data_IF_129466063030
#
_entry.id   IF_129466063030
#
_cell.length_a   1.000
_cell.length_b   1.000
_cell.length_c   1.000
_cell.angle_alpha   90.00
_cell.angle_beta   90.00
_cell.angle_gamma   90.00
#
_symmetry.space_group_name_H-M   'P 1'
#
loop_
_entity.id
_entity.type
_entity.pdbx_description
1 polymer ?
#
# COMPACT_ATOMS: atom_id res chain seq x y z
N UNK A 1 -3.52 -1.60 -2.38
CA UNK A 1 -3.45 -2.47 -1.47
C UNK A 1 -2.11 -3.08 -1.91
N UNK A 2 -2.01 -4.28 -2.48
CA UNK A 2 -0.89 -4.67 -2.17
C UNK A 2 0.52 -3.95 -3.17
N UNK A 3 0.63 -2.81 -3.78
CA UNK A 3 1.40 -2.26 -4.27
C UNK A 3 1.98 -1.29 -2.90
N UNK A 4 1.12 -0.91 -1.89
CA UNK A 4 1.24 -0.23 -0.83
C UNK A 4 1.87 -0.95 -0.20
N UNK A 5 1.68 -2.42 -0.11
CA UNK A 5 2.91 -3.64 1.01
C UNK A 5 4.27 -3.32 0.39
N UNK A 6 4.65 -3.67 -0.77
CA UNK A 6 5.97 -3.82 -1.30
C UNK A 6 6.51 -1.96 -1.27
N UNK A 7 5.65 -0.90 -1.31
CA UNK A 7 6.12 0.04 -0.85
C UNK A 7 6.87 0.46 0.79
N UNK A 8 5.76 -0.13 1.38
CA UNK A 8 6.19 0.11 3.32
C UNK A 8 7.36 -0.90 3.21
N UNK A 9 7.62 -2.38 2.69
CA UNK A 9 8.87 -3.45 2.70
C UNK A 9 10.08 -2.08 3.18
N UNK A 10 10.08 -1.62 1.90
CA UNK A 10 11.57 -0.77 2.32
C UNK A 10 11.06 0.59 3.24
N UNK A 11 9.68 1.57 2.88
CA UNK A 11 10.00 2.61 3.49
C UNK A 11 9.73 2.22 5.40
N UNK A 12 8.65 1.39 5.66
CA UNK A 12 8.94 0.68 7.11
C UNK A 12 9.87 0.38 7.21
N UNK A 13 10.73 -0.31 6.90
CA UNK A 13 12.20 -1.15 7.39
C UNK A 13 13.23 -0.16 7.28
N UNK A 14 13.28 0.64 6.42
CA UNK A 14 14.23 1.78 6.62
C UNK A 14 14.61 2.95 6.98
N UNK A 15 13.02 3.72 7.65
CA UNK A 15 12.79 4.58 8.50
C UNK A 15 13.40 4.23 9.25
N UNK A 16 13.18 3.65 10.58
CA UNK A 16 13.50 2.97 11.99
C UNK A 16 15.27 2.81 11.90
N UNK A 17 15.63 2.55 11.06
CA UNK A 17 17.30 2.58 10.85
C UNK A 17 17.98 3.63 10.59
N UNK A 18 17.52 4.42 9.73
CA UNK A 18 17.80 5.99 9.58
C UNK A 18 17.69 6.90 11.05
N UNK A 19 16.67 6.18 11.35
CA UNK A 19 16.45 6.88 12.44
C UNK A 19 17.68 6.66 13.99
N UNK A 20 17.60 5.32 13.75
CA UNK A 20 19.02 4.92 15.02
C UNK A 20 20.69 5.54 14.27
N UNK A 21 20.44 5.72 12.82
CA UNK A 21 21.99 6.44 12.55
C UNK A 21 21.73 8.21 12.61
N UNK A 22 20.34 8.62 12.56
CA UNK A 22 20.17 10.13 13.02
C UNK A 22 20.77 9.85 14.47
N UNK A 23 19.91 9.49 15.26
CA UNK A 23 20.28 9.53 16.66
C UNK A 23 22.17 9.34 16.82
N UNK A 24 22.88 8.06 15.91
CA UNK A 24 23.98 8.49 16.55
C UNK A 24 24.66 9.55 15.95
N UNK A 25 24.02 10.14 15.37
CA UNK A 25 24.70 11.94 14.33
C UNK A 25 25.93 11.13 13.21
N UNK A 26 25.36 9.96 13.11
CA UNK A 26 25.88 9.00 11.26
C UNK A 26 25.24 9.29 10.23
N UNK A 27 25.06 10.54 9.70
CA UNK A 27 24.27 11.58 8.46
C UNK A 27 24.54 10.45 7.71
N UNK A 28 26.17 9.92 7.31
CA UNK A 28 26.97 9.39 5.90
C UNK A 28 25.95 8.16 5.75
N UNK A 29 25.78 7.23 6.76
CA UNK A 29 25.45 6.04 7.14
C UNK A 29 23.98 6.19 6.29
N UNK A 30 22.82 6.97 7.68
CA UNK A 30 21.67 7.64 7.29
C UNK A 30 21.28 7.74 5.76
N UNK A 31 21.84 8.84 5.10
CA UNK A 31 21.94 8.98 3.75
C UNK A 31 22.21 7.50 2.27
N UNK A 32 23.22 6.93 3.29
CA UNK A 32 23.25 5.20 2.30
C UNK A 32 21.98 4.41 2.60
N UNK A 33 21.36 4.17 3.52
CA UNK A 33 20.20 3.65 4.15
C UNK A 33 18.96 4.47 3.10
N UNK A 34 18.74 5.41 2.71
CA UNK A 34 17.83 6.44 2.44
C UNK A 34 17.89 6.14 0.72
N UNK A 35 19.27 6.33 0.18
CA UNK A 35 19.75 5.86 -1.34
C UNK A 35 19.50 4.68 -1.61
N UNK A 36 19.62 3.68 -0.70
CA UNK A 36 20.02 2.26 -1.38
C UNK A 36 17.87 2.14 -1.28
N UNK A 37 17.52 2.20 -0.21
CA UNK A 37 15.96 2.17 -0.11
C UNK A 37 15.24 2.73 -1.50
N UNK A 38 15.38 4.21 -1.81
CA UNK A 38 15.32 4.70 -2.84
C UNK A 38 15.47 3.84 -4.08
N UNK A 39 16.41 2.95 -4.75
CA UNK A 39 17.24 1.87 -5.56
C UNK A 39 15.84 1.27 -5.76
N UNK A 40 15.81 0.26 -4.17
CA UNK A 40 14.91 -0.57 -3.95
C UNK A 40 13.75 -0.33 -4.68
N UNK A 41 13.17 1.09 -3.98
CA UNK A 41 11.70 0.97 -4.48
C UNK A 41 11.63 1.18 -5.94
N UNK A 42 12.75 1.97 -6.56
CA UNK A 42 12.57 2.05 -8.19
C UNK A 42 12.68 0.77 -8.99
N UNK A 43 13.33 -0.36 -8.51
CA UNK A 43 13.78 -1.74 -8.64
C UNK A 43 12.36 -2.27 -8.76
N UNK A 44 12.05 -2.00 -7.74
CA UNK A 44 10.50 -3.18 -7.21
C UNK A 44 9.15 -2.78 -8.53
N UNK A 45 9.37 -1.18 -8.36
CA UNK A 45 8.53 -0.42 -9.57
C UNK A 45 8.15 -1.33 -10.72
N UNK A 46 9.73 -1.40 -11.50
CA UNK A 46 9.53 -1.45 -12.71
C UNK A 46 9.11 -3.12 -13.15
N UNK A 47 9.79 -4.13 -12.02
CA UNK A 47 9.54 -5.36 -11.89
C UNK A 47 7.97 -5.34 -11.36
N UNK A 48 7.30 -4.78 -10.35
CA UNK A 48 5.80 -4.74 -10.38
C UNK A 48 4.81 -4.43 -11.42
N UNK A 49 5.55 -2.84 -11.90
CA UNK A 49 4.99 -2.71 -13.93
C UNK A 49 5.01 -3.94 -14.34
N UNK A 50 5.83 -4.42 -14.35
CA UNK A 50 5.94 -5.30 -15.89
C UNK A 50 5.09 -6.66 -15.56
N UNK A 51 4.96 -7.17 -14.11
CA UNK A 51 4.49 -8.36 -13.67
C UNK A 51 2.77 -7.88 -14.17
N UNK A 52 2.28 -6.84 -13.16
CA UNK A 52 1.02 -6.59 -13.73
C UNK A 52 0.46 -6.27 -14.76
N UNK A 53 1.42 -5.58 -15.94
CA UNK A 53 1.13 -5.00 -16.94
C UNK A 53 0.40 -6.27 -18.10
N UNK A 54 1.28 -7.40 -18.06
CA UNK A 54 1.30 -8.28 -18.03
C UNK A 54 0.10 -9.36 -17.96
N UNK A 55 0.03 -9.61 -16.49
CA UNK A 55 -0.89 -10.08 -15.81
C UNK A 55 -2.27 -9.80 -15.59
N UNK A 56 -3.05 -8.17 -16.08
CA UNK A 56 -3.17 -7.64 -15.76
C UNK A 56 -5.00 -8.15 -15.58
N UNK A 57 -5.79 -8.61 -16.74
CA UNK A 57 -6.52 -9.68 -17.34
C UNK A 57 -6.95 -10.63 -16.25
N UNK A 58 -5.97 -11.38 -16.36
CA UNK A 58 -5.54 -12.33 -15.46
C UNK A 58 -6.05 -12.34 -13.81
N UNK A 59 -5.48 -11.42 -13.12
CA UNK A 59 -5.64 -10.85 -12.10
C UNK A 59 -6.75 -10.30 -11.47
N UNK A 60 -7.80 -9.15 -12.82
CA UNK A 60 -8.88 -8.67 -12.63
C UNK A 60 -9.75 -9.98 -12.63
N UNK A 61 -10.13 -10.70 -12.86
CA UNK A 61 -10.55 -12.32 -13.24
C UNK A 61 -10.54 -12.95 -12.25
N UNK A 62 -9.37 -13.01 -11.48
CA UNK A 62 -9.60 -13.38 -10.05
C UNK A 62 -10.03 -12.58 -9.15
N UNK A 63 -10.00 -11.45 -8.93
CA UNK A 63 -11.00 -10.45 -8.26
C UNK A 63 -12.25 -10.78 -8.62
N UNK A 64 -12.56 -11.30 -9.29
CA UNK A 64 -14.62 -11.23 -9.93
C UNK A 64 -15.35 -10.28 -10.47
N UNK A 65 -14.28 -9.60 -10.99
CA UNK A 65 -14.82 -9.02 -12.21
C UNK A 65 -15.63 -9.57 -12.87
N UNK A 66 -16.70 -8.60 -13.68
CA UNK A 66 -17.75 -9.71 -14.29
C UNK A 66 -17.40 -9.01 -15.41
N UNK A 67 -17.70 -9.92 -16.57
CA UNK A 67 -17.41 -9.58 -17.80
C UNK A 67 -17.57 -8.54 -18.34
N UNK A 68 -18.97 -7.78 -18.54
CA UNK A 68 -19.25 -6.16 -18.81
C UNK A 68 -18.38 -5.49 -18.09
N UNK A 69 -17.62 -5.47 -16.65
CA UNK A 69 -16.97 -4.25 -16.06
C UNK A 69 -15.60 -4.65 -16.26
N UNK A 70 -15.15 -5.82 -16.90
CA UNK A 70 -14.09 -6.02 -17.04
C UNK A 70 -12.91 -5.23 -18.41
N UNK A 71 -13.49 -4.48 -19.09
CA UNK A 71 -12.86 -4.16 -20.42
C UNK A 71 -12.24 -2.24 -19.84
N UNK A 72 -13.11 -2.07 -18.72
CA UNK A 72 -13.11 -0.61 -17.92
C UNK A 72 -11.81 -1.05 -17.14
N UNK A 73 -12.34 -2.24 -16.15
CA UNK A 73 -11.47 -2.30 -15.35
C UNK A 73 -9.54 -2.69 -15.63
N UNK A 74 -9.51 -3.08 -16.66
CA UNK A 74 -8.36 -3.44 -17.63
C UNK A 74 -8.17 -1.92 -18.00
N UNK A 75 -8.69 -1.39 -18.36
CA UNK A 75 -8.62 0.27 -19.04
C UNK A 75 -7.72 0.96 -17.69
N UNK A 76 -8.22 0.74 -16.34
CA UNK A 76 -8.41 1.89 -15.66
C UNK A 76 -6.70 1.10 -15.40
N UNK A 77 -6.90 -0.10 -14.50
CA UNK A 77 -5.70 -1.03 -13.73
C UNK A 77 -4.57 -0.66 -14.90
N UNK A 78 -4.11 -0.53 -15.95
CA UNK A 78 -3.44 -0.14 -17.11
C UNK A 78 -2.36 1.14 -17.19
N UNK A 79 -3.14 1.55 -16.90
CA UNK A 79 -2.70 3.31 -16.61
C UNK A 79 -2.44 3.50 -15.15
N UNK A 80 -3.31 2.62 -13.77
CA UNK A 80 -2.55 2.56 -12.43
C UNK A 80 -1.47 2.15 -12.35
N UNK A 81 -1.56 0.82 -13.07
CA UNK A 81 0.49 0.51 -13.15
C UNK A 81 1.02 0.99 -13.54
N UNK A 82 0.95 1.95 -14.52
CA UNK A 82 2.22 2.97 -15.45
C UNK A 82 2.40 3.77 -14.12
N UNK A 83 1.68 4.26 -13.33
CA UNK A 83 1.65 5.35 -12.83
C UNK A 83 2.65 4.73 -10.96
N UNK A 84 2.45 3.46 -11.08
CA UNK A 84 2.51 2.62 -9.42
C UNK A 84 4.01 3.17 -8.87
N UNK A 85 5.16 3.76 -9.70
CA UNK A 85 6.10 4.18 -9.63
C UNK A 85 6.18 5.22 -8.90
N UNK A 86 5.41 6.10 -9.11
CA UNK A 86 4.92 7.42 -8.49
C UNK A 86 4.77 7.02 -7.02
N UNK A 87 3.54 5.89 -7.28
CA UNK A 87 2.89 5.81 -6.05
C UNK A 87 4.07 5.21 -4.61
N UNK A 88 4.70 4.09 -5.77
CA UNK A 88 6.01 3.15 -4.64
C UNK A 88 7.07 4.83 -3.90
N UNK A 89 7.38 5.49 -4.93
CA UNK A 89 7.97 6.49 -4.31
C UNK A 89 7.20 7.24 -3.01
N UNK A 90 5.78 7.86 -3.22
CA UNK A 90 5.38 8.47 -2.25
C UNK A 90 5.23 7.63 -1.07
N UNK A 91 4.71 6.47 -0.89
CA UNK A 91 4.18 5.99 0.23
C UNK A 91 5.49 4.74 0.78
N UNK A 92 6.60 5.00 0.09
CA UNK A 92 7.74 3.95 0.63
C UNK A 92 9.32 5.38 0.92
N UNK A 93 9.08 6.25 0.42
CA UNK A 93 10.05 7.52 0.70
C UNK A 93 9.16 8.75 1.53
N UNK A 94 7.96 8.17 2.21
CA UNK A 94 7.62 9.55 3.11
C UNK A 94 8.15 9.19 4.31
N UNK A 95 8.47 7.63 5.18
CA UNK A 95 8.58 7.66 6.33
C UNK A 95 9.82 8.50 6.19
N UNK A 96 10.70 8.21 5.59
CA UNK A 96 11.82 8.80 5.81
C UNK A 96 11.85 10.15 6.05
N UNK A 97 10.99 11.58 5.64
CA UNK A 97 10.96 12.48 5.59
C UNK A 97 10.32 12.62 7.08
N UNK A 98 9.30 11.68 7.70
CA UNK A 98 8.90 12.05 8.66
C UNK A 98 9.68 11.66 9.99
N UNK A 99 10.86 10.58 9.79
CA UNK A 99 11.61 10.06 10.55
C UNK A 99 12.66 11.29 10.72
N UNK A 100 13.06 12.16 10.18
CA UNK A 100 14.11 13.17 9.91
C UNK A 100 13.38 14.69 10.60
N UNK A 101 12.04 14.02 11.46
CA UNK A 101 11.28 15.40 12.31
C UNK A 101 10.76 16.13 11.02
N UNK A 102 10.12 16.35 10.22
CA UNK A 102 9.71 16.73 9.02
C UNK A 102 8.26 16.07 9.22
N UNK A 103 7.30 16.02 9.56
CA UNK A 103 6.22 15.54 9.53
C UNK A 103 5.00 16.42 9.20
N UNK A 104 5.24 17.29 9.33
CA UNK A 104 4.46 18.52 8.34
C UNK A 104 4.55 18.18 7.24
N UNK A 105 5.59 18.15 6.83
CA UNK A 105 5.98 18.14 4.95
C UNK A 105 5.53 17.14 4.62
N UNK A 106 5.54 15.75 5.41
CA UNK A 106 5.29 14.01 5.00
C UNK A 106 3.50 14.53 4.85
N UNK A 107 2.61 15.08 5.63
CA UNK A 107 1.51 15.55 5.87
C UNK A 107 1.16 16.06 4.37
N UNK A 108 1.96 17.17 4.18
CA UNK A 108 1.55 18.38 3.10
C UNK A 108 1.85 17.61 2.18
N UNK A 109 2.52 16.60 1.55
CA UNK A 109 2.33 15.56 0.84
C UNK A 109 1.47 14.80 0.01
N UNK A 110 0.76 14.33 1.52
CA UNK A 110 -0.66 13.81 0.75
C UNK A 110 -1.53 14.83 1.32
N UNK A 111 -1.92 15.67 1.53
CA UNK A 111 -2.42 16.75 1.25
C UNK A 111 -2.36 17.69 -0.06
N UNK A 112 -1.37 17.90 -0.76
CA UNK A 112 -1.31 17.88 -2.08
C UNK A 112 -1.66 17.20 -3.07
N UNK A 113 -1.34 15.99 -2.51
CA UNK A 113 -1.91 14.76 -3.66
C UNK A 113 -3.56 14.75 -3.36
N UNK A 114 -3.87 14.81 -2.38
CA UNK A 114 -5.52 14.68 -2.75
C UNK A 114 -6.14 16.11 -3.10
N UNK A 115 -5.70 16.97 -2.73
CA UNK A 115 -6.30 18.62 -3.14
C UNK A 115 -6.38 18.15 -4.99
N UNK A 116 -4.99 18.18 -5.28
CA UNK A 116 -4.60 17.72 -6.92
C UNK A 116 -5.64 16.57 -7.45
N UNK A 117 -6.06 15.51 -6.92
CA UNK A 117 -6.75 14.40 -7.49
C UNK A 117 -8.33 14.65 -7.43
N UNK A 118 -9.10 15.65 -6.14
CA UNK A 118 -10.20 16.11 -6.12
C UNK A 118 -10.54 17.18 -7.58
N UNK A 119 -9.13 17.89 -7.74
CA UNK A 119 -9.57 18.65 -8.85
C UNK A 119 -9.50 18.28 -10.23
N UNK A 120 -8.71 17.15 -10.46
CA UNK A 120 -8.68 16.57 -11.90
C UNK A 120 -9.42 15.49 -11.83
N UNK A 121 -9.84 14.75 -11.30
CA UNK A 121 -11.00 14.00 -11.47
C UNK A 121 -12.39 14.43 -12.08
N UNK A 122 -12.88 15.62 -11.75
CA UNK A 122 -13.74 16.08 -12.29
C UNK A 122 -13.60 16.73 -13.95
N UNK A 123 -12.26 17.27 -13.77
CA UNK A 123 -11.76 17.50 -14.93
C UNK A 123 -11.59 16.26 -16.41
N UNK A 124 -11.00 15.25 -15.84
CA UNK A 124 -10.81 14.06 -16.34
C UNK A 124 -12.08 13.60 -16.45
N UNK A 125 -13.24 12.90 -15.71
CA UNK A 125 -14.29 12.24 -16.10
C UNK A 125 -15.08 13.24 -16.56
N UNK A 126 -15.31 14.28 -16.47
CA UNK A 126 -16.83 15.15 -17.39
C UNK A 126 -15.84 16.32 -18.20
N UNK A 127 -15.20 16.90 -18.19
CA UNK A 127 -14.75 17.54 -18.94
C UNK A 127 -13.81 17.03 -20.13
N UNK A 128 -13.04 16.02 -20.29
CA UNK A 128 -12.73 15.44 -20.91
C UNK A 128 -13.09 14.30 -21.28
N UNK A 129 -14.40 13.76 -20.89
CA UNK A 129 -15.12 12.60 -21.28
C UNK A 129 -14.95 11.39 -21.13
N UNK A 130 -13.58 11.24 -20.48
CA UNK A 130 -12.21 9.96 -20.51
C UNK A 130 -12.60 9.02 -20.08
N UNK A 131 -14.52 9.45 -18.90
CA UNK A 131 -14.70 8.46 -17.92
C UNK A 131 -14.06 7.69 -16.40
N UNK A 132 -13.83 6.29 -16.61
CA UNK A 132 -12.63 5.69 -15.96
C UNK A 132 -11.56 5.98 -15.85
N UNK A 133 -10.93 5.82 -17.35
CA UNK A 133 -10.07 6.31 -18.06
C UNK A 133 -9.33 7.52 -17.70
N UNK A 134 -9.85 8.78 -17.12
CA UNK A 134 -10.08 9.77 -16.49
C UNK A 134 -9.66 9.94 -14.83
N UNK A 135 -10.42 9.35 -14.47
CA UNK A 135 -9.85 8.72 -13.11
C UNK A 135 -8.70 8.19 -12.97
N UNK A 136 -8.28 7.17 -13.54
CA UNK A 136 -6.91 6.42 -13.33
C UNK A 136 -5.99 7.88 -13.55
N UNK A 137 -6.13 8.55 -14.55
CA UNK A 137 -4.87 9.42 -15.61
C UNK A 137 -4.82 10.81 -14.14
N UNK A 138 -6.30 11.21 -13.65
CA UNK A 138 -6.02 11.73 -12.57
C UNK A 138 -5.06 11.35 -10.96
N UNK A 139 -5.38 10.13 -10.61
CA UNK A 139 -4.67 9.53 -9.69
C UNK A 139 -3.32 9.47 -10.03
N UNK A 140 -2.60 8.91 -11.44
CA UNK A 140 -1.51 8.72 -11.44
C UNK A 140 -0.53 10.49 -11.80
N UNK A 141 -1.35 10.80 -12.03
CA UNK A 141 -0.73 12.64 -12.02
C UNK A 141 -0.88 13.12 -11.00
N UNK A 142 -1.53 13.42 -9.83
CA UNK A 142 -1.73 13.58 -8.23
C UNK A 142 -0.65 12.45 -7.79
N UNK A 143 -0.18 11.15 -8.00
CA UNK A 143 0.65 10.94 -7.34
C UNK A 143 1.99 11.50 -8.01
N UNK A 144 2.23 11.49 -9.43
CA UNK A 144 3.50 12.17 -9.70
C UNK A 144 3.93 13.62 -9.38
N UNK A 145 2.79 14.37 -8.87
CA UNK A 145 3.39 15.68 -8.07
C UNK A 145 3.70 15.08 -6.87
N UNK A 146 3.47 14.54 -6.19
CA UNK A 146 3.67 13.91 -4.89
C UNK A 146 4.74 13.29 -5.02
N UNK A 147 5.43 12.80 -5.78
CA UNK A 147 6.65 11.96 -5.79
C UNK A 147 7.93 13.13 -6.31
N UNK A 148 7.08 13.92 -7.41
CA UNK A 148 8.17 15.18 -7.41
C UNK A 148 8.64 15.79 -6.29
N UNK A 149 7.27 16.32 -5.41
CA UNK A 149 7.49 17.17 -4.35
C UNK A 149 8.63 16.16 -3.07
N UNK A 150 8.23 15.21 -3.17
CA UNK A 150 9.27 14.50 -2.18
C UNK A 150 10.54 14.42 -3.18
N UNK A 151 10.95 14.04 -3.86
CA UNK A 151 12.18 14.32 -4.60
C UNK A 151 12.74 15.77 -4.47
N UNK A 152 12.37 16.38 -4.76
CA UNK A 152 12.44 17.93 -4.31
C UNK A 152 13.08 18.40 -3.03
N UNK A 153 12.33 17.57 -2.05
CA UNK A 153 12.62 18.02 -0.95
C UNK A 153 13.98 17.13 0.09
N UNK A 154 13.74 15.92 -1.06
CA UNK A 154 15.03 15.02 -0.29
C UNK A 154 16.37 15.77 -1.06
N UNK A 155 16.28 15.96 -1.99
CA UNK A 155 17.17 16.09 -2.79
C UNK A 155 17.86 17.87 -2.48
N UNK A 156 16.68 18.91 -1.50
CA UNK A 156 16.87 20.26 -1.22
C UNK A 156 18.07 20.45 -0.15
N UNK A 157 17.76 21.43 -0.08
CA UNK A 157 18.74 22.32 1.17
C UNK A 157 18.46 21.70 2.40
N UNK A 158 17.22 22.26 2.86
CA UNK A 158 16.45 22.06 4.13
C UNK A 158 16.22 20.43 4.85
N UNK A 159 16.28 19.73 3.79
CA UNK A 159 16.64 18.14 4.89
C UNK A 159 17.86 17.75 5.16
N UNK A 160 18.14 16.99 6.28
CA UNK A 160 18.81 16.23 6.65
C UNK A 160 19.74 15.19 6.34
N UNK A 161 19.21 14.38 5.76
CA UNK A 161 19.64 13.58 4.63
C UNK A 161 19.35 13.93 3.15
N UNK A 162 20.40 14.21 2.21
CA UNK A 162 20.21 14.05 0.86
C UNK A 162 20.69 12.78 0.42
N UNK A 163 19.50 12.97 -0.68
CA UNK A 163 19.44 11.87 -1.65
C UNK A 163 20.41 12.17 -2.64
N UNK A 164 21.41 11.44 -2.86
CA UNK A 164 22.81 11.67 -3.27
C UNK A 164 23.13 10.33 -4.43
N UNK A 165 23.65 10.63 -5.84
CA UNK A 165 23.10 9.69 -6.81
C UNK A 165 24.52 8.30 -6.52
N UNK A 166 25.11 8.58 -5.67
CA UNK A 166 26.60 8.01 -5.55
C UNK A 166 26.11 6.67 -4.28
N UNK A 167 25.07 7.02 -3.89
CA UNK A 167 24.41 5.99 -2.77
C UNK A 167 23.25 5.00 -3.14
N UNK A 168 22.87 5.20 -4.72
CA UNK A 168 22.10 4.35 -5.31
C UNK A 168 22.65 2.71 -5.65
N UNK A 169 23.91 3.18 -5.58
CA UNK A 169 24.43 1.61 -5.90
C UNK A 169 23.88 0.77 -4.49
N UNK A 170 22.66 -0.72 -4.92
CA UNK A 170 22.45 -1.60 -4.02
C UNK A 170 23.70 -2.16 -3.27
N UNK A 171 23.44 -2.35 -2.03
CA UNK A 171 24.80 -2.95 -0.84
C UNK A 171 23.46 -3.44 -0.01
N UNK A 172 24.29 -5.04 -0.21
CA UNK A 172 23.52 -6.54 0.69
C UNK A 172 23.65 -6.11 1.87
N UNK A 173 24.60 -5.73 2.45
CA UNK A 173 24.98 -5.25 3.63
C UNK A 173 23.49 -4.17 4.15
N UNK A 174 22.77 -3.41 3.98
CA UNK A 174 22.71 -2.51 3.81
C UNK A 174 20.82 -3.00 3.69
N UNK A 175 20.35 -3.55 2.87
CA UNK A 175 19.12 -3.68 2.08
C UNK A 175 18.29 -5.02 3.20
N UNK A 176 19.42 -6.19 3.22
CA UNK A 176 18.87 -7.16 4.37
C UNK A 176 18.19 -6.90 5.27
N UNK A 177 18.62 -6.11 6.13
CA UNK A 177 18.07 -5.82 7.68
C UNK A 177 17.26 -4.80 7.41
N UNK A 178 17.37 -4.20 6.21
CA UNK A 178 16.30 -2.73 6.24
C UNK A 178 14.68 -4.21 5.39
N UNK A 179 15.08 -5.45 4.83
CA UNK A 179 13.95 -5.64 4.43
C UNK A 179 13.62 -7.25 5.36
N UNK A 180 14.61 -7.56 6.39
CA UNK A 180 14.36 -7.78 7.50
C UNK A 180 13.05 -7.22 8.55
N UNK A 181 13.41 -6.14 8.56
CA UNK A 181 12.44 -4.93 9.70
C UNK A 181 11.37 -4.51 8.87
N UNK A 182 11.07 -4.72 7.64
CA UNK A 182 9.51 -4.58 6.95
C UNK A 182 8.98 -5.79 6.48
N UNK A 183 9.55 -6.51 6.65
CA UNK A 183 8.77 -7.86 6.09
C UNK A 183 7.46 -7.98 6.82
N UNK A 184 7.62 -7.48 8.49
CA UNK A 184 6.51 -7.67 9.15
C UNK A 184 5.45 -7.27 8.49
N UNK A 185 5.34 -6.02 8.57
CA UNK A 185 4.80 -4.86 7.78
C UNK A 185 4.21 -5.66 6.25
N UNK A 186 4.90 -5.72 5.52
CA UNK A 186 4.83 -6.52 4.51
C UNK A 186 3.46 -7.40 4.63
N UNK A 187 3.83 -8.34 5.35
CA UNK A 187 2.98 -9.51 5.86
C UNK A 187 1.89 -9.59 6.03
N UNK A 188 1.59 -8.30 6.96
CA UNK A 188 0.52 -7.87 7.60
C UNK A 188 -0.48 -7.07 6.44
N UNK A 189 0.10 -5.81 5.43
CA UNK A 189 -0.14 -5.33 4.66
C UNK A 189 -0.74 -6.84 3.21
N UNK A 190 0.11 -7.70 3.25
CA UNK A 190 -0.55 -8.61 2.18
C UNK A 190 -1.44 -9.42 2.45
N UNK A 191 -1.72 -9.70 4.06
CA UNK A 191 -2.76 -10.56 4.30
C UNK A 191 -3.92 -9.63 4.42
N UNK A 192 -4.04 -8.22 4.98
CA UNK A 192 -5.04 -7.59 5.02
C UNK A 192 -5.32 -7.76 3.04
N UNK A 193 -4.73 -7.23 2.20
CA UNK A 193 -5.08 -7.57 0.37
C UNK A 193 -5.51 -8.81 0.41
N UNK A 194 -4.98 -10.12 0.74
CA UNK A 194 -5.19 -11.39 0.53
C UNK A 194 -7.05 -11.48 0.78
N UNK A 195 -6.96 -10.95 2.36
CA UNK A 195 -8.49 -10.81 3.06
C UNK A 195 -9.21 -10.15 1.87
N UNK A 196 -8.84 -9.21 1.55
CA UNK A 196 -10.01 -7.92 1.34
C UNK A 196 -10.70 -8.48 -0.47
N UNK A 197 -9.53 -9.28 -1.12
CA UNK A 197 -10.01 -10.14 -2.87
C UNK A 197 -10.29 -11.21 -2.23
N UNK A 198 -10.14 -12.10 -1.08
CA UNK A 198 -11.27 -13.26 -1.09
C UNK A 198 -12.68 -13.02 -0.73
N UNK A 199 -12.70 -12.07 0.15
CA UNK A 199 -14.03 -11.27 0.52
C UNK A 199 -15.08 -10.90 -0.97
N UNK A 200 -14.31 -10.09 -1.30
CA UNK A 200 -14.89 -9.40 -2.60
C UNK A 200 -15.27 -10.29 -3.63
N UNK A 201 -14.38 -11.57 -3.98
CA UNK A 201 -14.62 -12.02 -4.60
C UNK A 201 -15.78 -13.00 -3.90
N UNK A 202 -15.96 -13.17 -3.08
CA UNK A 202 -16.88 -14.45 -2.34
C UNK A 202 -18.47 -13.57 -2.80
N UNK A 203 -17.83 -12.31 -2.33
CA UNK A 203 -19.69 -11.34 -2.21
C UNK A 203 -20.05 -10.93 -4.02
N UNK A 204 -18.67 -11.26 -4.79
CA UNK A 204 -18.88 -10.59 -5.77
C UNK A 204 -20.22 -11.86 -6.50
N UNK A 205 -19.67 -13.65 -6.14
CA UNK A 205 -20.25 -14.75 -6.28
C UNK A 205 -21.64 -15.17 -5.99
N UNK A 206 -21.45 -14.72 -4.57
CA UNK A 206 -23.36 -14.56 -3.57
C UNK A 206 -23.89 -13.85 -3.40
N UNK A 207 -23.80 -12.30 -3.81
CA UNK A 207 -24.30 -10.93 -3.42
C UNK A 207 -24.40 -10.05 -4.90
N UNK A 208 -24.09 -10.77 -5.89
CA UNK A 208 -23.77 -9.92 -6.84
C UNK A 208 -23.18 -8.09 -7.15
N UNK A 209 -23.20 -7.32 -7.93
CA UNK A 209 -22.35 -6.27 -8.31
C UNK A 209 -23.11 -5.21 -7.43
N UNK A 210 -24.28 -5.12 -6.81
CA UNK A 210 -24.95 -4.27 -5.60
C UNK A 210 -24.14 -4.66 -4.14
N UNK A 211 -23.97 -6.35 -3.95
CA UNK A 211 -23.34 -6.38 -2.50
C UNK A 211 -21.98 -5.78 -2.33
N UNK A 212 -20.68 -5.98 -4.34
CA UNK A 212 -19.58 -5.69 -3.90
C UNK A 212 -19.36 -4.12 -4.06
N UNK A 213 -20.36 -3.24 -4.70
CA UNK A 213 -20.66 -1.66 -4.28
C UNK A 213 -20.93 -1.18 -2.96
N UNK A 214 -21.95 -1.99 -2.41
CA UNK A 214 -22.03 -1.08 -1.00
C UNK A 214 -21.15 -1.34 0.30
N UNK A 215 -20.02 -2.83 -0.29
CA UNK A 215 -19.24 -3.29 0.40
C UNK A 215 -18.41 -2.31 -0.03
N UNK A 216 -17.61 -1.63 -1.26
CA UNK A 216 -16.46 -0.90 -1.04
C UNK A 216 -17.60 0.49 -0.77
N UNK A 217 -18.14 1.35 -0.47
CA UNK A 217 -18.61 2.38 0.01
C UNK A 217 -18.08 2.11 1.58
N UNK A 218 -18.78 1.04 2.44
CA UNK A 218 -18.67 0.88 3.49
C UNK A 218 -16.84 0.55 3.74
N UNK A 219 -16.28 0.20 2.77
CA UNK A 219 -14.53 -0.05 3.14
C UNK A 219 -13.65 1.64 3.16
N UNK A 220 -14.51 2.33 1.94
CA UNK A 220 -13.89 3.50 1.67
C UNK A 220 -14.16 4.56 3.10
N UNK A 221 -15.26 4.21 3.83
CA UNK A 221 -15.88 5.07 4.91
C UNK A 221 -14.60 5.11 5.94
N UNK A 222 -14.70 3.55 5.99
CA UNK A 222 -13.44 2.82 7.28
C UNK A 222 -11.94 3.68 6.68
N UNK A 223 -11.87 3.73 5.95
CA UNK A 223 -10.33 4.01 4.80
C UNK A 223 -10.29 5.65 5.67
N UNK A 224 -11.00 6.60 5.10
CA UNK A 224 -11.49 7.82 5.61
C UNK A 224 -11.14 8.03 7.40
N UNK A 225 -11.92 7.36 7.78
CA UNK A 225 -12.10 7.50 9.57
C UNK A 225 -10.59 7.03 10.04
N UNK A 226 -9.60 6.22 9.54
CA UNK A 226 -8.28 5.41 9.59
C UNK A 226 -7.26 6.77 9.99
N UNK A 227 -7.29 8.09 8.97
CA UNK A 227 -6.61 9.48 9.52
C UNK A 227 -7.03 10.41 10.34
N UNK A 228 -7.86 9.79 11.26
CA UNK A 228 -8.52 10.18 12.35
C UNK A 228 -8.73 10.07 13.45
N UNK A 229 -8.76 8.56 13.59
CA UNK A 229 -8.83 8.08 15.13
C UNK A 229 -7.81 6.58 15.44
N UNK A 230 -7.40 6.89 16.52
CA UNK A 230 -6.89 5.51 17.66
C UNK A 230 -8.34 4.50 17.56
N UNK A 231 -9.11 5.10 17.64
CA UNK A 231 -10.38 4.34 17.91
C UNK A 231 -11.16 3.42 17.00
N UNK A 232 -10.54 3.51 15.53
CA UNK A 232 -10.94 3.28 14.30
C UNK A 232 -10.62 1.72 14.24
N UNK A 233 -8.97 1.72 14.64
CA UNK A 233 -8.11 0.24 14.87
C UNK A 233 -9.11 -1.09 15.86
N UNK A 234 -10.34 -0.03 17.09
CA UNK A 234 -11.05 -1.43 17.40
C UNK A 234 -12.55 -1.54 16.62
N UNK A 235 -12.55 -0.73 15.74
CA UNK A 235 -13.53 -1.04 14.80
C UNK A 235 -13.61 -1.82 13.54
N UNK A 236 -12.31 -1.42 13.14
CA UNK A 236 -11.75 -2.22 12.18
C UNK A 236 -11.60 -3.80 12.62
N UNK A 237 -10.83 -3.98 13.93
CA UNK A 237 -10.80 -5.64 14.29
C UNK A 237 -12.18 -6.02 14.09
N UNK A 238 -13.08 -4.97 14.87
CA UNK A 238 -14.48 -5.60 15.51
C UNK A 238 -15.08 -6.05 13.91
N UNK A 239 -14.83 -5.06 12.71
CA UNK A 239 -15.28 -5.92 11.69
C UNK A 239 -14.71 -6.86 11.01
N UNK A 240 -13.40 -6.93 10.98
CA UNK A 240 -12.50 -8.51 10.66
C UNK A 240 -13.01 -9.76 11.27
N UNK A 241 -13.52 -9.40 12.74
CA UNK A 241 -13.49 -10.53 13.72
C UNK A 241 -15.15 -10.97 13.46
N UNK A 242 -16.04 -10.30 12.80
CA UNK A 242 -17.77 -10.13 12.68
C UNK A 242 -17.25 -11.15 11.35
N UNK A 243 -16.62 -10.52 10.77
CA UNK A 243 -16.65 -10.80 9.05
C UNK A 243 -16.19 -12.96 9.02
N UNK A 244 -15.07 -12.64 10.12
CA UNK A 244 -14.32 -13.72 10.08
C UNK A 244 -15.31 -14.91 10.92
N UNK A 245 -16.27 -14.27 11.75
CA UNK A 245 -17.69 -15.35 12.64
C UNK A 245 -18.46 -15.64 11.27
N UNK A 246 -19.15 -14.53 10.59
CA UNK A 246 -19.89 -14.79 9.64
C UNK A 246 -19.43 -15.68 8.69
N UNK A 247 -18.07 -15.16 7.52
CA UNK A 247 -17.43 -16.63 7.05
C UNK A 247 -17.47 -18.23 7.91
N UNK A 248 -17.41 -17.79 8.46
CA UNK A 248 -16.64 -19.80 9.31
C UNK A 248 -18.65 -20.01 9.31
N UNK A 249 -19.31 -19.01 9.95
CA UNK A 249 -20.72 -19.85 9.54
C UNK A 249 -21.38 -20.43 8.57
N UNK A 250 -20.66 -19.77 6.81
CA UNK A 250 -21.58 -19.63 5.63
C UNK A 250 -20.64 -20.75 4.82
N UNK A 251 -18.83 -20.84 5.39
CA UNK A 251 -18.02 -22.28 5.58
C UNK A 251 -18.36 -23.48 5.73
N UNK A 252 -19.32 -24.61 5.41
CA UNK A 252 -19.19 -25.56 6.29
C UNK A 252 -17.94 -26.03 7.29
N UNK A 253 -17.89 -26.41 8.23
CA UNK A 253 -16.82 -26.52 9.35
C UNK A 253 -16.09 -27.75 8.41
N UNK A 254 -14.67 -27.12 7.82
CA UNK A 254 -13.87 -28.29 7.68
C UNK A 254 -13.01 -29.00 9.24
N UNK A 255 -13.99 -29.87 9.34
CA UNK A 255 -13.81 -30.81 10.21
C UNK A 255 -12.30 -30.52 10.69
N UNK A 256 -11.77 -29.65 11.97
CA UNK A 256 -10.95 -30.01 12.41
C UNK A 256 -10.26 -30.99 12.87
N UNK A 257 -10.13 -31.86 12.71
CA UNK A 257 -9.91 -33.47 13.65
C UNK A 257 -9.75 -33.10 15.17
N UNK A 258 -10.47 -32.98 15.62
CA UNK A 258 -10.42 -32.56 17.21
C UNK A 258 -9.51 -33.76 18.32
N UNK A 259 -7.99 -34.46 17.52
CA UNK A 259 -7.37 -35.26 17.97
C UNK A 259 -6.43 -34.70 18.82
N UNK A 260 -5.27 -33.43 18.45
CA UNK A 260 -4.29 -32.49 19.02
C UNK A 260 -4.78 -32.15 20.50
N UNK A 261 -6.09 -31.14 20.97
CA UNK A 261 -6.30 -30.67 21.78
C UNK A 261 -6.43 -31.45 23.15
N UNK A 262 -6.68 -32.86 22.96
CA UNK A 262 -6.90 -33.43 24.35
C UNK A 262 -5.21 -33.98 25.08
N UNK A 263 -4.37 -33.59 24.26
CA UNK A 263 -2.66 -33.94 25.35
C UNK A 263 -2.43 -32.93 26.01
N UNK A 264 -2.78 -31.95 25.98
CA UNK A 264 -1.90 -30.67 27.04
C UNK A 264 -2.80 -30.66 28.13
N UNK A 265 -3.10 -31.68 28.92
CA UNK A 265 -3.31 -31.32 30.71
C UNK A 265 -1.83 -31.26 31.17
N UNK A 266 -1.38 -30.46 32.04
CA UNK A 266 -0.55 -29.80 33.08
C UNK A 266 -1.11 -30.86 34.06
N UNK A 267 -0.14 -32.17 34.23
CA UNK A 267 -0.27 -32.40 36.01
C UNK A 267 0.22 -31.32 36.76
N UNK A 268 -0.61 -30.69 37.58
CA UNK A 268 -0.11 -30.19 39.16
C UNK A 268 -0.28 -30.73 40.14
N UNK A 269 0.35 -31.47 40.37
CA UNK A 269 0.40 -32.02 42.20
C UNK A 269 1.30 -30.55 42.64
#
# INVERSE_FOLDING_TARGET
MLINAFAMLAGAGGAPRVAISIGKKDNRTAEKILGNCFSLLIIMAVILTFIFFIFAPQMLTLFGESGKTLPYAVSYFRIYILGSIFVLIVMGMNPFITTQGFAKISMLTTVIGAVINIILDPIFIFVLDLGVRGAALATVLSQAVGAVWILRFLTGKKTILHLRKENFRLRRDIILPCLALGISTFVMLSTESILSISFTSSLSRYGGDLAVGAMTIITSDTSTSDCLNLSDYFLQSSVQIICIHTLSHLIPPIRASDASVKKAKPAVQ
#
